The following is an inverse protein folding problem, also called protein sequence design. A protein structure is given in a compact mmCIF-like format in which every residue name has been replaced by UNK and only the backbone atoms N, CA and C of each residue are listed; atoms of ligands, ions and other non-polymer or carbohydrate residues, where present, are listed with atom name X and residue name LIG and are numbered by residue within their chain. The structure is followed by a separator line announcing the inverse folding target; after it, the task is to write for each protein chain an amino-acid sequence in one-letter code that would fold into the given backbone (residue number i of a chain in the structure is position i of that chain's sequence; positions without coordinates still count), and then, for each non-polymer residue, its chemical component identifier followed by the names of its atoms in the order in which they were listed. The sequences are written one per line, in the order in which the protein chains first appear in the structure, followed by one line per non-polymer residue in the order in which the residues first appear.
data_IF_304316372511
#
_entry.id   IF_304316372511
#
_cell.length_a   1.000
_cell.length_b   1.000
_cell.length_c   1.000
_cell.angle_alpha   90.00
_cell.angle_beta   90.00
_cell.angle_gamma   90.00
#
_symmetry.space_group_name_H-M   'P 1'
#
loop_
_entity.id
_entity.type
_entity.pdbx_description
1 polymer ?
#
# COMPACT_ATOMS: atom_id res chain seq x y z
N UNK A 1 -19.30 -2.76 -4.04
CA UNK A 1 -18.71 -2.54 -5.19
C UNK A 1 -17.01 -3.63 -5.31
N UNK A 2 -16.50 -4.12 -5.91
CA UNK A 2 -15.21 -4.55 -6.14
C UNK A 2 -14.03 -3.18 -5.59
N UNK A 3 -14.49 -2.11 -6.38
CA UNK A 3 -13.34 -0.93 -6.27
C UNK A 3 -13.53 -0.67 -4.68
N UNK A 4 -14.53 -0.56 -3.92
CA UNK A 4 -14.56 -0.46 -2.28
C UNK A 4 -13.63 -1.37 -1.55
N UNK A 5 -14.02 -2.76 -2.06
CA UNK A 5 -13.03 -3.62 -0.96
C UNK A 5 -11.31 -3.11 -1.53
N UNK A 6 -10.80 -2.36 -2.63
CA UNK A 6 -9.52 -2.13 -2.94
C UNK A 6 -9.47 -0.68 -2.20
N UNK A 7 -10.25 0.03 -1.96
CA UNK A 7 -10.31 1.76 -1.72
C UNK A 7 -11.12 2.05 -0.35
N UNK A 8 -11.12 1.08 0.93
CA UNK A 8 -12.28 1.42 2.05
C UNK A 8 -12.47 2.70 2.54
N UNK A 9 -11.27 3.52 2.60
CA UNK A 9 -11.51 4.71 3.45
C UNK A 9 -11.18 5.49 2.44
N UNK A 10 -11.64 5.53 1.10
CA UNK A 10 -11.76 7.24 0.13
C UNK A 10 -13.48 7.69 0.73
N UNK A 11 -14.47 6.83 0.83
CA UNK A 11 -15.48 7.50 1.44
C UNK A 11 -15.39 7.79 3.31
N UNK A 12 -15.03 6.95 3.78
CA UNK A 12 -14.92 7.31 5.77
C UNK A 12 -13.92 8.62 5.75
N UNK A 13 -12.99 9.08 4.65
CA UNK A 13 -12.19 9.98 5.05
C UNK A 13 -12.56 11.58 3.92
N UNK A 14 -13.80 11.15 3.63
CA UNK A 14 -14.69 12.28 2.65
C UNK A 14 -13.18 12.97 2.01
N UNK A 15 -12.55 11.94 0.42
CA UNK A 15 -11.81 12.41 -0.30
C UNK A 15 -12.90 12.07 -1.47
N UNK A 16 -14.06 11.19 -1.09
CA UNK A 16 -14.73 10.57 -2.71
C UNK A 16 -15.50 11.90 -2.93
N UNK A 17 -15.21 11.84 -4.65
CA UNK A 17 -16.19 13.06 -5.05
C UNK A 17 -17.10 12.15 -5.84
N UNK A 18 -18.45 11.91 -5.36
CA UNK A 18 -20.08 11.65 -5.61
C UNK A 18 -20.46 12.51 -6.15
N UNK A 19 -20.51 13.42 -6.42
CA UNK A 19 -21.40 14.51 -7.37
C UNK A 19 -20.56 13.85 -9.10
N UNK A 20 -21.33 13.67 -10.30
CA UNK A 20 -20.58 13.18 -11.46
C UNK A 20 -20.16 14.49 -12.19
N UNK A 21 -20.45 15.50 -11.69
CA UNK A 21 -20.25 16.75 -12.34
C UNK A 21 -18.99 17.38 -11.70
N UNK A 22 -18.71 17.16 -10.75
CA UNK A 22 -17.22 17.31 -9.96
C UNK A 22 -16.24 16.31 -10.13
N UNK A 23 -15.00 16.70 -10.33
CA UNK A 23 -13.59 16.06 -10.48
C UNK A 23 -12.55 16.16 -9.46
N UNK A 24 -12.40 15.65 -8.91
CA UNK A 24 -11.06 16.07 -7.88
C UNK A 24 -9.53 16.34 -8.84
N UNK A 25 -8.80 17.42 -8.66
CA UNK A 25 -8.04 18.16 -8.82
C UNK A 25 -6.56 17.25 -9.82
N UNK A 26 -6.63 16.03 -8.48
CA UNK A 26 -5.95 14.74 -9.00
C UNK A 26 -6.09 13.91 -7.68
N UNK A 27 -5.68 12.97 -8.06
CA UNK A 27 -5.81 11.34 -7.68
C UNK A 27 -4.76 10.74 -7.18
N UNK A 28 -4.56 10.47 -5.80
CA UNK A 28 -3.19 9.65 -5.13
C UNK A 28 -3.21 8.34 -4.51
N UNK A 29 -2.42 7.54 -5.47
CA UNK A 29 -2.86 6.30 -5.67
C UNK A 29 -1.58 5.86 -4.50
N UNK A 30 -1.96 5.02 -3.22
CA UNK A 30 -0.79 5.05 -2.68
C UNK A 30 -1.04 3.38 -1.90
N UNK A 31 0.28 3.01 -1.76
CA UNK A 31 0.38 1.90 -0.85
C UNK A 31 1.02 1.72 0.34
N UNK A 32 0.29 0.89 1.60
CA UNK A 32 1.57 0.75 2.36
C UNK A 32 2.79 -0.02 2.73
N UNK A 33 3.41 0.27 3.54
CA UNK A 33 4.46 -0.72 3.87
C UNK A 33 3.90 -1.90 4.86
N UNK A 34 5.35 -2.81 4.46
CA UNK A 34 4.53 -4.11 5.20
C UNK A 34 4.07 -4.16 6.59
N UNK A 35 3.17 -5.43 6.53
CA UNK A 35 2.44 -5.15 7.57
C UNK A 35 1.17 -4.35 8.26
N UNK A 36 1.34 -3.32 7.57
CA UNK A 36 0.26 -2.20 7.06
C UNK A 36 -1.09 -2.35 5.92
N UNK A 37 -1.85 -1.84 6.20
CA UNK A 37 -3.10 -1.67 5.64
C UNK A 37 -3.31 -0.35 5.09
N UNK A 38 -4.30 -0.05 4.35
CA UNK A 38 -5.17 1.29 3.61
C UNK A 38 -5.01 2.58 4.75
N UNK A 39 -5.18 1.90 6.13
CA UNK A 39 -5.54 2.78 6.97
C UNK A 39 -3.73 3.78 7.21
N UNK A 40 -3.34 3.07 7.12
CA UNK A 40 -1.53 4.28 7.07
C UNK A 40 -2.04 5.79 6.33
N UNK A 41 -2.51 5.18 5.10
CA UNK A 41 -2.74 6.98 4.79
C UNK A 41 -4.47 7.56 5.09
N UNK A 42 -5.22 6.47 5.18
CA UNK A 42 -6.59 7.10 5.42
C UNK A 42 -6.88 6.92 6.90
N UNK A 43 -5.63 7.09 7.87
CA UNK A 43 -5.76 7.14 9.38
C UNK A 43 -6.78 8.86 9.45
N UNK A 44 -8.00 9.01 10.38
CA UNK A 44 -8.24 10.41 10.48
C UNK A 44 -9.23 10.15 11.94
N UNK A 45 -8.35 11.45 12.76
CA UNK A 45 -8.59 11.56 14.33
C UNK A 45 -10.33 11.80 14.44
N UNK A 46 -11.05 12.37 13.30
CA UNK A 46 -12.32 12.69 13.88
C UNK A 46 -13.35 11.06 13.87
N UNK A 47 -12.77 10.05 13.25
CA UNK A 47 -13.33 8.46 13.44
C UNK A 47 -12.70 7.56 13.68
N UNK A 48 -11.15 8.30 14.58
CA UNK A 48 -10.74 7.60 15.79
C UNK A 48 -9.58 8.23 15.90
N UNK A 49 -9.91 8.79 17.54
CA UNK A 49 -9.36 9.69 18.24
C UNK A 49 -8.15 9.36 18.53
N UNK A 50 -7.41 7.83 18.58
CA UNK A 50 -6.19 7.51 18.84
C UNK A 50 -5.35 7.76 17.89
N UNK A 51 -5.58 8.03 16.86
CA UNK A 51 -4.21 8.66 16.41
C UNK A 51 -4.61 9.10 15.52
N UNK A 52 -3.61 10.38 15.36
CA UNK A 52 -3.73 11.70 14.07
C UNK A 52 -3.80 11.28 13.28
N UNK A 53 -4.72 12.17 12.53
CA UNK A 53 -4.96 12.25 10.64
C UNK A 53 -3.73 12.03 10.18
N UNK A 54 -4.21 11.44 9.12
CA UNK A 54 -2.44 11.37 8.15
C UNK A 54 -2.28 12.58 7.55
N UNK A 55 -1.23 13.11 7.60
CA UNK A 55 -0.89 14.63 6.61
C UNK A 55 -1.23 14.73 5.38
N UNK A 56 -0.85 13.24 4.70
CA UNK A 56 -1.43 13.28 3.32
C UNK A 56 -3.21 13.49 2.82
N UNK A 57 -3.46 12.55 3.72
CA UNK A 57 -5.33 13.10 3.60
C UNK A 57 -5.21 14.10 3.93
N UNK A 58 -5.06 15.11 4.75
CA UNK A 58 -5.45 16.35 5.63
C UNK A 58 -4.69 17.27 3.91
N UNK A 59 -3.66 17.34 3.43
CA UNK A 59 -3.35 17.70 1.92
C UNK A 59 -4.28 17.37 1.36
N UNK A 60 -4.67 16.43 0.89
CA UNK A 60 -5.52 15.72 0.14
C UNK A 60 -7.35 16.15 0.39
N UNK A 61 -7.74 16.55 1.56
CA UNK A 61 -8.91 17.45 1.63
C UNK A 61 -8.91 19.17 1.37
N UNK A 62 -7.55 20.00 1.86
CA UNK A 62 -7.05 21.21 1.52
C UNK A 62 -7.02 21.17 0.10
N UNK A 63 -6.87 20.00 -0.80
CA UNK A 63 -6.23 20.42 -2.40
C UNK A 63 -7.78 19.69 -3.10
N UNK A 64 -8.71 19.72 -2.85
CA UNK A 64 -9.31 18.87 -3.84
C UNK A 64 -8.82 17.54 -4.53
N UNK A 65 -8.24 16.95 -3.91
CA UNK A 65 -7.90 15.10 -4.15
C UNK A 65 -8.40 14.14 -3.78
N UNK A 66 -8.59 13.58 -3.97
CA UNK A 66 -8.99 11.75 -4.20
C UNK A 66 -7.77 10.86 -2.91
N UNK A 67 -7.86 10.42 -2.43
CA UNK A 67 -7.14 9.33 -1.48
C UNK A 67 -7.36 8.02 -1.73
N UNK A 68 -6.90 7.50 -2.76
CA UNK A 68 -6.90 6.55 -3.01
C UNK A 68 -5.55 5.41 -2.28
N UNK A 69 -5.80 5.16 -1.18
CA UNK A 69 -5.01 4.04 -0.26
C UNK A 69 -5.54 2.79 -0.95
N UNK A 70 -4.46 2.00 -1.18
CA UNK A 70 -4.51 0.25 -1.51
C UNK A 70 -4.62 -0.43 -0.08
N UNK A 71 -5.75 -0.91 -0.33
CA UNK A 71 -6.25 -2.25 0.99
C UNK A 71 -5.91 -3.64 0.17
N UNK A 72 -4.76 -4.06 0.47
CA UNK A 72 -3.82 -5.82 -0.45
C UNK A 72 -4.73 -6.15 0.39
N UNK A 73 -4.78 -8.00 -0.20
CA UNK A 73 -5.78 -8.81 0.70
C UNK A 73 -4.77 -9.69 1.46
N UNK A 74 -5.31 -10.15 2.52
CA UNK A 74 -4.82 -10.72 3.51
C UNK A 74 -5.08 -10.03 5.01
N UNK A 75 -5.11 -8.75 4.85
CA UNK A 75 -5.49 -7.70 5.84
C UNK A 75 -6.93 -7.07 5.64
N UNK A 76 -7.38 -6.29 7.23
CA UNK A 76 -8.24 -5.51 7.07
C UNK A 76 -9.59 -6.08 7.01
N UNK A 77 -10.22 -5.54 5.70
CA UNK A 77 -11.45 -5.70 5.40
C UNK A 77 -11.23 -7.44 4.12
N UNK A 78 -10.57 -7.65 4.04
CA UNK A 78 -9.92 -8.52 3.06
C UNK A 78 -9.25 -9.71 3.54
N UNK A 79 -9.13 -9.50 4.85
CA UNK A 79 -8.20 -10.85 5.83
C UNK A 79 -8.79 -12.14 5.40
N UNK A 80 -9.97 -12.59 5.01
CA UNK A 80 -10.43 -13.35 3.71
C UNK A 80 -9.45 -13.98 2.70
N UNK A 81 -9.22 -13.44 2.07
CA UNK A 81 -8.44 -13.13 0.98
C UNK A 81 -7.10 -14.00 1.11
N UNK A 82 -6.72 -14.55 0.01
CA UNK A 82 -5.18 -14.90 -0.20
C UNK A 82 -4.30 -13.50 -0.43
N UNK A 83 -3.50 -13.20 0.66
CA UNK A 83 -2.22 -13.06 0.00
C UNK A 83 -1.99 -12.93 -1.52
N UNK A 84 -1.23 -11.49 -1.96
CA UNK A 84 -0.59 -11.69 -3.01
C UNK A 84 0.72 -12.34 -3.10
N UNK A 85 1.00 -12.69 -3.94
CA UNK A 85 1.77 -13.83 -4.90
C UNK A 85 3.17 -12.99 -5.01
N UNK A 86 3.13 -11.71 -5.83
CA UNK A 86 4.08 -11.05 -5.93
C UNK A 86 3.77 -9.38 -6.33
N UNK A 87 4.48 -8.42 -6.74
CA UNK A 87 4.17 -7.26 -6.71
C UNK A 87 3.32 -7.00 -8.27
N UNK A 88 3.91 -8.31 -9.33
CA UNK A 88 3.19 -8.48 -10.72
C UNK A 88 1.90 -8.71 -10.39
N UNK A 89 1.48 -9.48 -9.31
CA UNK A 89 0.00 -10.09 -9.46
C UNK A 89 -0.51 -9.09 -8.69
N UNK A 90 -0.15 -8.27 -7.27
CA UNK A 90 -1.05 -7.62 -7.20
C UNK A 90 -1.64 -5.93 -7.79
N UNK A 91 -0.53 -5.65 -9.18
CA UNK A 91 -0.89 -4.68 -9.97
C UNK A 91 -1.92 -5.20 -10.79
N UNK A 92 -1.68 -6.49 -11.66
CA UNK A 92 -2.70 -7.20 -12.61
C UNK A 92 -4.39 -7.29 -11.75
N UNK A 93 -4.25 -7.79 -10.42
CA UNK A 93 -5.13 -7.56 -9.71
C UNK A 93 -5.91 -6.19 -9.87
N UNK A 94 -4.94 -5.43 -9.23
CA UNK A 94 -5.72 -3.66 -9.13
C UNK A 94 -5.93 -2.87 -10.19
N UNK A 95 -4.99 -3.23 -11.69
CA UNK A 95 -5.37 -2.25 -12.40
C UNK A 95 -7.12 -1.98 -13.25
N UNK A 96 -7.59 -3.11 -13.76
CA UNK A 96 -8.85 -2.83 -13.85
C UNK A 96 -9.62 -2.85 -12.62
N UNK A 97 -9.71 -2.47 -11.56
CA UNK A 97 -10.40 -1.81 -10.79
C UNK A 97 -10.17 -0.11 -10.56
N UNK A 98 -8.78 0.46 -11.11
CA UNK A 98 -8.52 1.87 -10.98
C UNK A 98 -8.41 2.37 -12.54
N UNK A 99 -8.06 1.76 -13.51
CA UNK A 99 -7.56 2.02 -14.73
C UNK A 99 -8.46 3.38 -15.34
N UNK A 100 -9.64 2.95 -15.19
CA UNK A 100 -11.00 4.12 -15.90
C UNK A 100 -11.01 5.58 -14.97
N UNK A 101 -10.43 5.70 -13.40
CA UNK A 101 -9.85 7.12 -12.85
C UNK A 101 -8.70 7.11 -13.77
N UNK A 102 -7.89 6.44 -13.99
CA UNK A 102 -6.75 7.20 -14.11
C UNK A 102 -6.69 8.22 -15.13
N UNK A 103 -7.70 7.69 -16.33
CA UNK A 103 -7.51 8.46 -17.61
C UNK A 103 -8.03 9.93 -17.39
N UNK A 104 -9.52 10.25 -16.05
CA UNK A 104 -9.88 11.30 -16.55
C UNK A 104 -9.49 12.32 -16.27
N UNK A 105 -8.30 11.88 -14.78
CA UNK A 105 -7.27 13.31 -14.28
C UNK A 105 -6.08 13.25 -13.90
N UNK A 106 -4.89 14.04 -13.95
CA UNK A 106 -3.94 13.69 -13.34
C UNK A 106 -4.14 12.37 -12.14
N UNK A 107 -2.80 11.54 -11.91
CA UNK A 107 -2.34 11.28 -10.68
C UNK A 107 -1.01 10.72 -10.36
N UNK A 108 -1.05 11.04 -8.98
CA UNK A 108 0.29 10.81 -7.81
C UNK A 108 0.83 9.27 -7.79
N UNK A 109 1.65 8.40 -7.82
CA UNK A 109 2.00 7.23 -7.10
C UNK A 109 3.01 7.80 -5.42
N UNK A 110 2.11 6.91 -4.65
CA UNK A 110 3.24 7.32 -3.07
C UNK A 110 3.24 5.53 -2.79
N UNK A 111 4.30 4.91 -2.55
CA UNK A 111 4.74 4.07 -2.15
C UNK A 111 5.74 4.13 -0.86
N UNK A 112 5.90 3.32 -0.12
CA UNK A 112 6.54 3.43 1.09
C UNK A 112 7.30 1.93 1.58
N UNK A 113 8.63 1.51 1.73
CA UNK A 113 8.87 0.43 2.07
C UNK A 113 8.56 -0.82 0.95
N UNK A 114 8.24 -1.49 1.05
CA UNK A 114 7.45 -3.16 -0.27
C UNK A 114 6.29 -2.18 -0.66
N UNK A 115 5.82 -1.43 -0.44
CA UNK A 115 5.17 -0.44 -0.94
C UNK A 115 5.67 0.21 -2.46
N UNK A 116 6.68 0.42 -2.24
CA UNK A 116 7.31 1.08 -3.53
C UNK A 116 7.48 -0.24 -5.15
N UNK A 117 7.69 -0.98 -4.24
CA UNK A 117 7.58 -2.26 -5.43
C UNK A 117 6.37 -2.55 -6.05
N UNK A 118 5.36 -2.64 -5.31
CA UNK A 118 3.94 -2.87 -5.47
C UNK A 118 3.99 -1.63 -6.37
N UNK A 119 3.83 -0.28 -6.17
CA UNK A 119 3.49 0.87 -6.94
C UNK A 119 4.40 0.75 -8.28
N UNK A 120 5.45 0.32 -8.42
CA UNK A 120 6.47 0.24 -9.50
C UNK A 120 5.86 -0.55 -10.90
N UNK A 121 5.86 -2.07 -9.86
CA UNK A 121 4.87 -2.81 -10.55
C UNK A 121 3.57 -2.21 -11.53
N UNK A 122 2.99 -1.67 -10.67
CA UNK A 122 1.30 -1.17 -10.62
C UNK A 122 1.45 -0.04 -11.98
N UNK A 123 2.49 1.04 -11.68
CA UNK A 123 2.99 2.15 -12.82
C UNK A 123 3.18 1.09 -14.18
N UNK A 124 4.65 -0.05 -14.42
CA UNK A 124 4.70 -0.19 -15.37
C UNK A 124 3.72 -1.28 -15.83
N UNK A 125 3.13 -1.94 -15.49
CA UNK A 125 1.54 -2.56 -15.88
C UNK A 125 0.83 -1.12 -16.64
N UNK A 126 0.48 -0.13 -16.14
CA UNK A 126 -0.54 0.89 -16.27
C UNK A 126 0.07 1.39 -17.76
N UNK A 127 1.27 1.71 -18.10
CA UNK A 127 2.09 2.13 -19.11
C UNK A 127 2.17 0.77 -19.93
N UNK A 128 2.57 -0.14 -19.77
CA UNK A 128 2.16 -1.51 -21.25
C UNK A 128 1.32 -1.31 -21.21
N UNK A 129 -0.26 -1.29 -20.45
CA UNK A 129 -1.76 -1.36 -21.10
C UNK A 129 -2.10 -0.14 -22.16
N UNK A 130 -1.11 0.83 -21.92
CA UNK A 130 -1.19 2.12 -22.21
C UNK A 130 -1.87 3.36 -21.76
N UNK A 131 -2.32 2.83 -20.17
CA UNK A 131 -2.58 4.02 -19.19
C UNK A 131 -1.43 5.30 -19.29
N UNK A 132 -2.28 6.74 -19.01
CA UNK A 132 -1.18 7.82 -18.65
C UNK A 132 0.00 7.60 -17.81
N UNK A 133 1.21 8.06 -17.78
CA UNK A 133 1.92 7.75 -16.41
C UNK A 133 1.39 8.82 -15.51
N UNK A 134 1.73 8.23 -14.08
CA UNK A 134 2.16 9.34 -12.65
C UNK A 134 2.20 10.68 -13.42
N UNK A 135 2.25 12.02 -13.42
CA UNK A 135 2.46 12.77 -12.90
C UNK A 135 4.04 13.30 -12.11
N UNK A 136 3.64 12.56 -10.96
CA UNK A 136 4.71 12.46 -10.02
C UNK A 136 4.58 10.81 -8.93
N UNK A 137 5.47 10.22 -8.75
CA UNK A 137 5.79 9.25 -8.33
C UNK A 137 7.05 9.44 -7.00
N UNK A 138 6.74 9.12 -5.53
CA UNK A 138 6.76 8.95 -4.35
C UNK A 138 7.27 8.25 -3.86
N UNK A 139 8.58 7.15 -3.91
CA UNK A 139 8.78 6.18 -3.17
C UNK A 139 10.11 6.21 -2.44
N UNK A 140 9.42 5.86 -1.49
CA UNK A 140 10.19 6.30 0.03
C UNK A 140 10.76 4.95 0.72
N UNK A 141 12.20 4.95 0.68
CA UNK A 141 12.97 3.98 2.09
C UNK A 141 12.83 1.82 1.50
N UNK A 142 12.92 2.27 0.90
CA UNK A 142 13.41 0.70 -0.36
C UNK A 142 14.57 0.49 -1.10
N UNK A 143 15.13 -0.52 -1.42
CA UNK A 143 16.10 -0.48 -2.09
C UNK A 143 15.43 -0.76 -3.47
N UNK A 144 15.98 -0.23 -4.83
CA UNK A 144 15.80 -0.09 -6.10
C UNK A 144 15.21 -1.79 -6.63
N UNK A 145 14.03 -1.96 -7.05
CA UNK A 145 13.87 -3.44 -7.33
C UNK A 145 14.70 -3.96 -8.65
N UNK A 146 15.90 -3.33 -8.99
CA UNK A 146 17.27 -3.82 -9.78
C UNK A 146 18.38 -4.09 -9.15
N UNK A 147 18.44 -3.78 -7.87
CA UNK A 147 19.45 -4.13 -6.97
C UNK A 147 19.72 -5.66 -6.91
N UNK A 148 21.25 -5.97 -7.02
CA UNK A 148 22.10 -7.55 -7.40
C UNK A 148 21.29 -7.83 -5.55
N UNK A 149 21.12 -9.57 -6.14
CA UNK A 149 20.88 -10.12 -5.21
C UNK A 149 21.65 -10.09 -3.75
N UNK A 150 22.88 -10.67 -4.06
CA UNK A 150 24.06 -10.26 -3.01
C UNK A 150 23.87 -8.65 -2.52
N UNK A 151 23.48 -7.90 -3.11
CA UNK A 151 23.94 -6.30 -2.08
C UNK A 151 22.17 -5.81 -1.59
N UNK A 152 21.33 -6.61 -1.33
CA UNK A 152 19.98 -6.82 -0.76
C UNK A 152 20.67 -6.31 0.64
N UNK A 153 19.62 -5.70 1.74
CA UNK A 153 20.08 -5.38 2.85
C UNK A 153 19.23 -6.12 3.99
N UNK A 154 18.86 -7.16 2.96
CA UNK A 154 17.82 -8.32 3.90
C UNK A 154 17.98 -10.24 3.86
N UNK A 155 17.98 -10.52 5.13
CA UNK A 155 18.11 -11.97 5.07
C UNK A 155 16.43 -12.57 4.27
N UNK A 156 16.37 -13.25 3.27
CA UNK A 156 15.23 -13.97 3.00
C UNK A 156 14.78 -15.08 4.19
N UNK A 157 13.21 -14.30 4.39
CA UNK A 157 12.25 -14.65 5.35
C UNK A 157 12.23 -16.40 5.93
N UNK A 158 11.97 -17.05 4.57
CA UNK A 158 11.68 -18.54 4.39
C UNK A 158 12.92 -19.33 5.17
N UNK A 159 12.27 -19.87 5.99
CA UNK A 159 12.61 -20.96 7.22
C UNK A 159 13.21 -20.16 8.51
N UNK A 160 13.15 -18.73 8.05
CA UNK A 160 13.86 -18.12 9.62
C UNK A 160 12.34 -18.68 10.73
N UNK A 161 13.12 -19.18 12.01
CA UNK A 161 12.51 -19.33 13.19
C UNK A 161 11.92 -17.84 13.53
N UNK A 162 10.72 -18.20 14.43
CA UNK A 162 10.21 -16.73 14.80
C UNK A 162 10.78 -15.75 15.49
N UNK A 163 11.70 -16.24 16.29
CA UNK A 163 12.92 -14.89 17.01
C UNK A 163 13.71 -14.45 15.80
N UNK A 164 14.47 -15.30 14.72
CA UNK A 164 14.91 -14.85 14.19
C UNK A 164 14.29 -13.58 13.10
N UNK A 165 12.71 -14.18 12.91
CA UNK A 165 12.26 -13.20 12.13
C UNK A 165 11.88 -12.33 12.78
N UNK A 166 11.46 -11.59 14.43
CA UNK A 166 11.26 -10.66 15.02
C UNK A 166 12.41 -9.69 15.00
N UNK A 167 13.27 -10.45 14.65
CA UNK A 167 15.26 -9.43 14.86
C UNK A 167 14.97 -9.04 13.42
N UNK A 168 14.32 -10.03 12.04
CA UNK A 168 14.94 -9.38 11.37
C UNK A 168 14.09 -8.19 11.01
N UNK A 169 12.46 -8.33 11.19
CA UNK A 169 11.63 -7.28 11.69
C UNK A 169 12.22 -5.60 12.31
N UNK A 170 12.92 -6.12 13.74
CA UNK A 170 13.39 -4.74 13.98
C UNK A 170 14.62 -4.25 13.49
N UNK A 171 15.29 -4.77 12.72
CA UNK A 171 16.37 -4.18 11.85
C UNK A 171 15.65 -3.23 10.62
N UNK A 172 14.06 -3.38 10.41
CA UNK A 172 13.19 -2.86 9.71
C UNK A 172 12.42 -1.86 10.31
N UNK A 173 12.95 -1.43 11.65
CA UNK A 173 12.34 -0.48 12.54
C UNK A 173 10.97 -0.78 13.08
N UNK A 174 10.07 -2.35 12.55
CA UNK A 174 8.99 -2.70 12.90
C UNK A 174 8.68 -2.52 14.69
N UNK A 175 7.88 -1.56 15.01
CA UNK A 175 7.69 -1.43 16.62
C UNK A 175 6.93 -2.47 17.13
N UNK A 176 7.91 -2.41 18.40
CA UNK A 176 7.97 -3.43 19.50
C UNK A 176 6.35 -4.04 19.71
N UNK A 177 5.55 -3.36 19.77
CA UNK A 177 4.60 -3.17 20.18
C UNK A 177 3.32 -4.71 19.24
N UNK A 178 3.82 -4.66 18.15
CA UNK A 178 3.80 -5.42 17.50
C UNK A 178 4.12 -7.36 17.48
N UNK A 179 4.98 -6.95 18.46
CA UNK A 179 5.78 -8.44 18.86
C UNK A 179 5.48 -9.17 20.20
N UNK A 180 4.42 -8.31 20.53
CA UNK A 180 3.19 -8.73 21.99
C UNK A 180 2.47 -9.50 21.46
N UNK A 181 1.89 -10.28 22.48
CA UNK A 181 1.23 -11.79 22.04
C UNK A 181 -0.15 -11.81 21.62
N UNK A 182 -0.75 -10.33 22.10
CA UNK A 182 -2.04 -10.45 21.35
C UNK A 182 -1.48 -9.34 19.63
N UNK A 183 -0.63 -9.47 19.20
CA UNK A 183 -1.00 -8.69 17.80
C UNK A 183 0.28 -9.85 17.15
N UNK A 184 1.32 -10.22 17.64
CA UNK A 184 2.01 -11.20 16.82
C UNK A 184 1.38 -12.10 15.72
N UNK A 185 0.92 -13.23 17.02
CA UNK A 185 -0.03 -14.02 16.02
C UNK A 185 -0.82 -13.91 14.95
N UNK A 186 -1.46 -12.15 14.43
CA UNK A 186 -2.03 -11.68 13.19
C UNK A 186 -1.01 -11.23 12.35
N UNK A 187 0.13 -10.16 12.81
CA UNK A 187 0.91 -9.17 12.04
C UNK A 187 2.00 -10.34 11.46
N UNK A 188 2.43 -11.33 12.37
CA UNK A 188 3.31 -12.62 11.47
C UNK A 188 3.06 -12.86 10.75
N UNK A 189 2.08 -13.26 9.99
CA UNK A 189 1.36 -14.04 8.86
C UNK A 189 1.39 -12.80 7.71
N UNK A 190 0.95 -11.72 8.03
CA UNK A 190 1.18 -10.84 7.27
C UNK A 190 2.40 -10.28 6.99
N UNK A 191 3.65 -9.92 7.91
CA UNK A 191 4.68 -9.49 7.57
C UNK A 191 5.45 -10.23 7.36
N UNK A 192 5.84 -12.10 7.45
CA UNK A 192 6.32 -12.69 6.68
C UNK A 192 5.48 -12.65 5.16
N UNK A 193 4.38 -12.62 4.69
CA UNK A 193 3.46 -12.85 3.17
C UNK A 193 4.24 -11.50 2.56
N UNK A 194 4.05 -10.18 3.02
CA UNK A 194 4.77 -9.08 2.30
C UNK A 194 6.44 -8.79 2.31
N UNK A 195 6.83 -9.61 3.32
CA UNK A 195 8.63 -9.68 2.98
C UNK A 195 8.94 -10.92 2.18
N UNK A 196 7.85 -11.95 1.93
CA UNK A 196 7.87 -12.97 0.95
C UNK A 196 8.07 -11.99 -0.61
N UNK A 197 7.01 -10.98 -0.54
CA UNK A 197 6.79 -10.29 -2.11
C UNK A 197 8.43 -9.70 -2.58
N UNK A 198 9.28 -9.35 -1.32
CA UNK A 198 10.38 -9.07 -2.26
C UNK A 198 11.45 -9.89 -2.10
N UNK A 199 11.50 -10.76 -0.83
CA UNK A 199 12.52 -12.23 -1.46
C UNK A 199 12.39 -12.76 -2.32
N UNK A 200 11.57 -12.74 -2.97
CA UNK A 200 11.07 -13.76 -4.64
C UNK A 200 10.93 -12.99 -5.72
N UNK A 201 11.49 -11.83 -5.66
CA UNK A 201 11.57 -10.41 -6.80
C UNK A 201 12.99 -10.69 -7.33
#
# INVERSE_FOLDING_TARGET
SEFRTWFPGLRRTATEFVNPEEKPRFRILAWPNAGNAEDMYTNDSVVNARLPTSPLLDWCRKNGAEMLAVQLPGRGGRMKESFAESPQAAAKALLPIVASRLVDVPYIVVGHSVGTWLAYEFVRLAQKEGLPAPVNAFLSNFPAPDLPAEERPWTPNRGMSDQKFKDECRAWDVNEAVFGPNMWPTYKTILRKDFELFDRY
#
